data_IF_305296849242
#
_entry.id   IF_305296849242
#
_cell.length_a   1.000
_cell.length_b   1.000
_cell.length_c   1.000
_cell.angle_alpha   90.00
_cell.angle_beta   90.00
_cell.angle_gamma   90.00
#
_symmetry.space_group_name_H-M   'P 1'
#
loop_
_entity.id
_entity.type
_entity.pdbx_description
1 polymer ?
#
# COMPACT_ATOMS: atom_id res chain seq x y z
N UNK A 1 37.43 -33.96 -1.59
CA UNK A 1 36.24 -33.27 -2.51
C UNK A 1 35.59 -32.62 -1.67
N UNK A 2 34.95 -33.01 -0.40
CA UNK A 2 34.06 -32.31 0.44
C UNK A 2 33.96 -30.93 0.34
N UNK A 3 34.75 -30.47 0.77
CA UNK A 3 34.84 -28.79 0.98
C UNK A 3 34.80 -28.17 0.18
N UNK A 4 35.12 -28.94 -1.42
CA UNK A 4 34.72 -27.55 -3.01
C UNK A 4 33.20 -27.90 -2.89
N UNK A 5 32.60 -28.94 -2.56
CA UNK A 5 30.99 -29.34 -2.63
C UNK A 5 30.30 -28.37 -1.64
N UNK A 6 30.84 -27.99 -0.96
CA UNK A 6 30.63 -27.53 0.44
C UNK A 6 30.06 -25.67 0.20
N UNK A 7 31.92 -25.05 -0.87
CA UNK A 7 31.55 -24.28 -1.27
C UNK A 7 30.99 -23.70 -2.32
N UNK A 8 30.70 -24.90 -3.53
CA UNK A 8 29.95 -24.74 -4.29
C UNK A 8 27.59 -24.28 -3.68
N UNK A 9 27.65 -25.31 -2.76
CA UNK A 9 26.76 -25.37 -2.48
C UNK A 9 26.76 -24.17 -2.01
N UNK A 10 27.40 -23.57 -0.93
CA UNK A 10 26.89 -22.29 -0.45
C UNK A 10 27.04 -21.18 -0.97
N UNK A 11 27.81 -21.13 -2.43
CA UNK A 11 27.75 -20.06 -3.11
C UNK A 11 26.45 -20.24 -4.37
N UNK A 12 25.78 -21.03 -4.56
CA UNK A 12 24.87 -21.48 -5.00
C UNK A 12 23.38 -20.62 -4.34
N UNK A 13 23.91 -21.49 -3.51
CA UNK A 13 22.28 -20.68 -1.38
C UNK A 13 22.66 -19.15 -2.03
N UNK A 14 23.78 -18.61 -1.90
CA UNK A 14 23.88 -17.55 -1.67
C UNK A 14 23.19 -16.53 -2.95
N UNK A 15 23.78 -16.79 -4.12
CA UNK A 15 23.44 -16.70 -5.31
C UNK A 15 21.59 -16.30 -5.92
N UNK A 16 20.96 -17.39 -5.23
CA UNK A 16 19.35 -17.74 -5.06
C UNK A 16 18.83 -16.79 -4.36
N UNK A 17 19.37 -16.35 -3.19
CA UNK A 17 19.19 -14.91 -2.37
C UNK A 17 19.10 -13.68 -3.15
N UNK A 18 19.56 -13.51 -4.00
CA UNK A 18 19.73 -12.23 -5.20
C UNK A 18 18.42 -12.26 -6.26
N UNK A 19 17.81 -13.22 -6.12
CA UNK A 19 16.57 -13.09 -7.01
C UNK A 19 15.18 -13.30 -6.00
N UNK A 20 15.29 -13.05 -5.01
CA UNK A 20 13.98 -12.34 -4.44
C UNK A 20 14.05 -11.48 -5.14
N UNK A 21 12.07 -11.15 -5.20
CA UNK A 21 11.82 -9.90 -6.23
C UNK A 21 11.64 -8.78 -5.70
N UNK A 22 12.47 -7.61 -6.09
CA UNK A 22 12.30 -5.89 -6.16
C UNK A 22 10.84 -6.03 -6.10
N UNK A 23 9.76 -6.36 -5.60
CA UNK A 23 8.48 -5.74 -5.27
C UNK A 23 9.14 -4.45 -4.65
N UNK A 24 9.76 -3.90 -3.93
CA UNK A 24 9.44 -2.42 -3.22
C UNK A 24 9.45 -1.33 -4.15
N UNK A 25 9.78 -1.80 -5.28
CA UNK A 25 9.63 -0.53 -5.84
C UNK A 25 8.25 0.09 -6.67
N UNK A 26 7.48 -0.49 -6.05
CA UNK A 26 6.18 -0.01 -6.95
C UNK A 26 5.30 1.09 -5.75
N UNK A 27 6.37 1.39 -4.44
CA UNK A 27 5.48 2.61 -3.86
C UNK A 27 6.03 3.74 -4.70
N UNK A 28 5.08 4.25 -5.61
CA UNK A 28 4.86 5.93 -6.25
C UNK A 28 5.71 6.76 -5.55
N UNK A 29 6.82 7.16 -5.25
CA UNK A 29 6.85 8.72 -4.53
C UNK A 29 5.93 9.67 -4.43
N UNK A 30 5.56 9.41 -6.09
CA UNK A 30 4.26 10.43 -6.05
C UNK A 30 2.84 9.80 -6.39
N UNK A 31 1.48 10.93 -6.33
CA UNK A 31 0.39 10.28 -6.59
C UNK A 31 0.19 10.51 -8.21
N UNK A 32 0.11 9.29 -8.86
CA UNK A 32 -0.23 9.76 -10.14
C UNK A 32 -1.13 10.56 -11.11
N UNK A 33 -1.89 10.32 -9.84
CA UNK A 33 -3.90 11.32 -9.34
C UNK A 33 -3.45 12.39 -8.47
N UNK A 34 -3.75 13.91 -8.61
CA UNK A 34 -4.18 14.50 -7.79
C UNK A 34 -5.15 14.87 -6.64
N UNK A 35 -5.07 14.33 -5.43
CA UNK A 35 -5.77 14.28 -4.15
C UNK A 35 -5.95 15.25 -3.45
N UNK A 36 -7.11 14.83 -3.13
CA UNK A 36 -7.44 16.34 -1.33
C UNK A 36 -7.87 15.24 -0.81
N UNK A 37 -7.51 15.32 0.99
CA UNK A 37 -8.14 14.69 1.91
C UNK A 37 -8.75 16.00 2.34
N UNK A 38 -10.20 14.73 3.30
CA UNK A 38 -10.96 16.10 4.07
C UNK A 38 -12.50 14.95 4.51
N UNK A 39 -13.12 16.04 5.42
CA UNK A 39 -14.35 15.31 5.71
C UNK A 39 -15.65 15.63 5.37
N UNK A 40 -16.27 14.64 4.51
CA UNK A 40 -17.21 15.09 3.46
C UNK A 40 -18.55 14.66 4.07
N UNK A 41 -19.98 15.09 3.77
CA UNK A 41 -21.19 14.65 3.97
C UNK A 41 -21.63 13.64 2.82
N UNK A 42 -21.49 12.34 2.84
CA UNK A 42 -21.83 10.90 2.07
C UNK A 42 -23.60 10.62 2.59
N UNK A 43 -24.34 10.71 2.35
CA UNK A 43 -25.64 9.97 2.77
C UNK A 43 -25.92 10.75 4.10
N UNK A 44 -25.83 12.59 4.10
CA UNK A 44 -25.84 13.26 5.87
C UNK A 44 -24.49 12.83 6.52
N UNK A 45 -24.19 11.49 6.24
CA UNK A 45 -22.85 10.90 7.26
C UNK A 45 -21.84 11.88 7.19
N UNK A 46 -20.93 12.70 7.94
CA UNK A 46 -19.99 12.93 7.90
C UNK A 46 -18.70 12.44 8.07
N UNK A 47 -18.04 11.88 6.97
CA UNK A 47 -16.70 10.33 6.68
C UNK A 47 -15.98 11.37 6.14
N UNK A 48 -14.52 11.00 6.32
CA UNK A 48 -13.35 11.05 5.62
C UNK A 48 -13.15 10.60 4.32
N UNK A 49 -12.95 11.36 3.61
CA UNK A 49 -13.05 11.23 2.08
C UNK A 49 -11.78 11.83 0.82
N UNK A 50 -11.44 11.06 0.06
CA UNK A 50 -10.43 11.01 -0.73
C UNK A 50 -10.89 11.90 -2.52
N UNK A 51 -10.65 13.11 -2.77
CA UNK A 51 -11.66 13.69 -3.96
C UNK A 51 -10.56 13.80 -4.67
N UNK A 52 -10.94 13.52 -6.00
CA UNK A 52 -9.70 13.07 -7.36
C UNK A 52 -10.98 13.74 -8.48
N UNK A 53 -10.19 13.80 -9.43
CA UNK A 53 -10.51 14.43 -10.69
C UNK A 53 -10.83 15.64 -10.90
N UNK A 54 -10.37 16.74 -9.82
CA UNK A 54 -10.62 18.63 -9.79
C UNK A 54 -11.67 18.38 -9.32
N UNK A 55 -12.11 17.74 -7.82
CA UNK A 55 -13.31 17.64 -7.37
C UNK A 55 -14.43 17.29 -7.86
N UNK A 56 -14.51 16.53 -8.91
CA UNK A 56 -15.87 15.67 -9.69
C UNK A 56 -16.19 14.01 -8.92
N UNK A 57 -15.01 13.88 -7.98
CA UNK A 57 -15.36 12.42 -7.50
C UNK A 57 -14.78 12.63 -6.04
N UNK A 58 -15.73 12.34 -5.03
CA UNK A 58 -15.36 11.70 -3.61
C UNK A 58 -15.17 10.41 -3.35
N UNK A 59 -14.17 9.82 -2.93
CA UNK A 59 -14.11 8.24 -2.54
C UNK A 59 -14.56 8.16 -1.28
N UNK A 60 -15.34 7.32 -0.74
CA UNK A 60 -15.24 6.85 0.80
C UNK A 60 -14.25 6.05 0.90
N UNK A 61 -13.15 6.71 1.84
CA UNK A 61 -12.18 6.12 1.72
C UNK A 61 -11.89 4.86 3.07
N UNK A 62 -12.72 4.81 3.62
CA UNK A 62 -13.08 3.85 4.50
C UNK A 62 -13.86 2.51 3.89
N UNK A 63 -14.78 2.93 3.13
CA UNK A 63 -15.02 1.93 2.01
C UNK A 63 -13.93 1.54 1.23
N UNK A 64 -13.41 1.94 0.80
CA UNK A 64 -12.03 1.66 0.09
C UNK A 64 -11.07 1.01 0.78
N UNK A 65 -10.67 0.81 1.92
CA UNK A 65 -9.98 0.85 2.85
C UNK A 65 -9.72 -0.70 3.32
N UNK A 66 -11.48 -0.80 3.67
CA UNK A 66 -11.58 -2.14 4.30
C UNK A 66 -11.94 -2.93 2.75
N UNK A 67 -11.86 -2.67 1.62
CA UNK A 67 -12.17 -3.32 -0.18
C UNK A 67 -11.14 -3.68 -0.04
N UNK A 68 -9.74 -3.01 0.14
CA UNK A 68 -8.48 -3.09 -0.12
C UNK A 68 -8.09 -4.58 0.79
N UNK A 69 -8.39 -4.05 2.06
CA UNK A 69 -7.77 -4.90 3.13
C UNK A 69 -8.41 -6.40 2.79
N UNK A 70 -9.08 -6.63 2.13
CA UNK A 70 -9.45 -8.34 1.89
C UNK A 70 -8.54 -8.86 1.19
N UNK A 71 -7.67 -8.05 0.17
CA UNK A 71 -6.28 -8.54 -0.59
C UNK A 71 -5.59 -8.85 0.99
N UNK A 72 -4.73 -9.95 0.89
CA UNK A 72 -3.76 -10.40 1.61
C UNK A 72 -2.71 -9.61 1.71
N UNK A 73 -1.93 -9.24 0.63
CA UNK A 73 -1.43 -7.73 0.28
C UNK A 73 -0.98 -6.80 1.11
N UNK A 74 -2.02 -6.20 1.50
CA UNK A 74 -3.03 -4.92 2.13
C UNK A 74 -2.48 -5.10 4.00
N UNK A 75 -2.22 -4.53 4.25
CA UNK A 75 -2.26 -4.44 5.93
C UNK A 75 -3.51 -4.03 6.54
N UNK A 76 -4.53 -4.03 7.91
CA UNK A 76 -5.28 -3.55 8.09
C UNK A 76 -4.45 -2.26 9.08
N UNK A 77 -5.47 -1.07 8.63
CA UNK A 77 -4.78 0.28 9.63
C UNK A 77 -6.15 0.51 9.84
N UNK A 78 -6.41 0.73 11.11
CA UNK A 78 -7.18 1.97 11.85
C UNK A 78 -7.41 3.41 10.76
N UNK A 79 -8.59 3.82 10.63
CA UNK A 79 -9.07 5.15 9.99
C UNK A 79 -9.17 5.64 11.01
N UNK A 80 -8.70 7.03 10.70
CA UNK A 80 -8.98 8.24 12.28
C UNK A 80 -10.45 8.09 11.70
N UNK A 81 -11.09 9.09 12.64
CA UNK A 81 -12.55 9.56 12.72
C UNK A 81 -13.19 11.14 11.87
N UNK A 82 -11.91 11.43 11.78
CA UNK A 82 -12.33 12.72 10.87
C UNK A 82 -10.55 13.37 10.94
N UNK A 83 -10.05 14.28 10.19
CA UNK A 83 -9.07 15.29 9.72
C UNK A 83 -8.79 16.10 10.80
N UNK A 84 -9.19 15.81 12.23
CA UNK A 84 -8.67 17.01 12.90
C UNK A 84 -7.73 16.58 14.02
N UNK A 85 -7.03 15.76 13.75
CA UNK A 85 -6.01 15.62 14.96
C UNK A 85 -4.61 15.00 14.22
N UNK A 86 -3.56 15.10 13.80
CA UNK A 86 -2.62 14.84 13.25
C UNK A 86 -1.28 14.53 14.89
#
# INVERSE_FOLDING_TARGET
MIRKSLFTLTLSATLAFFIVPVNVSAQAMESVEPFKVGTFAINDIPTVGLVVRDDQLVIDLAAANRAMELIPQYSKLSMPENMLGL
#
